data_IF_357657220308
#
_entry.id   IF_357657220308
#
_cell.length_a   1.000
_cell.length_b   1.000
_cell.length_c   1.000
_cell.angle_alpha   90.00
_cell.angle_beta   90.00
_cell.angle_gamma   90.00
#
_symmetry.space_group_name_H-M   'P 1'
#
loop_
_entity.id
_entity.type
_entity.pdbx_description
1 polymer ?
#
# COMPACT_ATOMS: atom_id res chain seq x y z
N UNK A 1 5.37 -33.26 -7.61
CA UNK A 1 6.82 -32.20 -7.64
C UNK A 1 6.13 -30.89 -7.76
N UNK A 2 6.69 -30.20 -6.87
CA UNK A 2 6.80 -28.98 -6.67
C UNK A 2 7.46 -27.88 -7.21
N UNK A 3 6.33 -26.89 -7.44
CA UNK A 3 6.93 -25.59 -8.38
C UNK A 3 8.25 -25.16 -7.97
N UNK A 4 9.13 -24.63 -8.51
CA UNK A 4 9.91 -24.17 -8.34
C UNK A 4 11.50 -25.31 -7.90
N UNK A 5 11.73 -26.19 -7.94
CA UNK A 5 12.03 -27.28 -7.63
C UNK A 5 12.97 -27.92 -9.15
N UNK A 6 14.53 -27.89 -9.11
CA UNK A 6 15.12 -28.04 -10.28
C UNK A 6 15.26 -29.64 -10.25
N UNK A 7 14.11 -30.29 -11.27
CA UNK A 7 14.49 -31.52 -11.24
C UNK A 7 15.06 -32.02 -13.38
N UNK A 8 16.15 -32.80 -13.01
CA UNK A 8 16.70 -33.10 -14.76
C UNK A 8 16.77 -31.80 -15.51
N UNK A 9 17.29 -30.35 -14.76
CA UNK A 9 17.61 -28.94 -15.24
C UNK A 9 16.68 -28.53 -16.39
N UNK A 10 15.58 -28.64 -15.76
CA UNK A 10 14.52 -28.08 -15.90
C UNK A 10 13.44 -27.65 -14.91
N UNK A 11 13.48 -26.28 -14.95
CA UNK A 11 12.18 -25.42 -13.80
C UNK A 11 10.99 -25.57 -14.27
N UNK A 12 10.21 -26.31 -13.31
CA UNK A 12 8.64 -26.23 -13.51
C UNK A 12 8.41 -24.57 -12.93
N UNK A 13 7.30 -24.42 -14.29
CA UNK A 13 6.93 -22.63 -14.24
C UNK A 13 5.48 -23.02 -14.18
N UNK A 14 4.94 -22.10 -13.32
CA UNK A 14 3.81 -22.10 -12.59
C UNK A 14 2.94 -21.79 -14.21
N UNK A 15 2.03 -22.84 -14.30
CA UNK A 15 1.12 -22.64 -15.70
C UNK A 15 0.63 -21.04 -15.64
N UNK A 16 0.50 -20.31 -16.34
CA UNK A 16 0.32 -18.92 -16.88
C UNK A 16 -0.94 -18.62 -16.68
N UNK A 17 -2.00 -19.85 -16.73
CA UNK A 17 -3.41 -19.92 -17.14
C UNK A 17 -4.07 -19.47 -16.14
N UNK A 18 -3.23 -20.05 -14.52
CA UNK A 18 -4.02 -19.78 -13.48
C UNK A 18 -4.03 -18.56 -12.49
N UNK A 19 -3.04 -18.01 -13.27
CA UNK A 19 -2.98 -16.01 -12.73
C UNK A 19 -4.68 -15.36 -12.82
N UNK A 20 -4.71 -14.58 -12.04
CA UNK A 20 -5.79 -13.62 -11.94
C UNK A 20 -6.05 -12.69 -13.77
N UNK A 21 -6.64 -12.72 -14.14
CA UNK A 21 -7.19 -11.89 -15.43
C UNK A 21 -7.30 -10.47 -14.49
N UNK A 22 -6.70 -9.76 -14.96
CA UNK A 22 -6.87 -8.05 -13.77
C UNK A 22 -7.63 -7.63 -15.12
N UNK A 23 -8.59 -7.33 -15.56
CA UNK A 23 -9.34 -6.57 -16.17
C UNK A 23 -8.89 -5.04 -16.17
N UNK A 24 -9.16 -4.09 -17.18
CA UNK A 24 -8.83 -2.97 -17.11
C UNK A 24 -9.14 -1.64 -16.28
N UNK A 25 -10.28 -2.53 -15.16
CA UNK A 25 -10.73 -1.61 -14.57
C UNK A 25 -10.69 -2.09 -12.86
N UNK A 26 -9.43 -3.46 -12.52
CA UNK A 26 -9.27 -3.30 -11.08
C UNK A 26 -8.31 -2.29 -10.31
N UNK A 27 -9.17 -2.15 -8.85
CA UNK A 27 -9.18 -1.01 -8.00
C UNK A 27 -8.00 -1.27 -7.00
N UNK A 28 -7.30 -0.59 -6.36
CA UNK A 28 -5.88 -1.30 -5.14
C UNK A 28 -6.91 -2.31 -4.28
N UNK A 29 -8.04 -1.76 -4.00
CA UNK A 29 -9.05 -1.80 -2.82
C UNK A 29 -9.37 -3.41 -3.47
N UNK A 30 -9.28 -4.07 -4.49
CA UNK A 30 -9.96 -5.25 -4.90
C UNK A 30 -9.02 -5.95 -4.77
N UNK A 31 -7.61 -5.72 -4.78
CA UNK A 31 -6.12 -6.87 -4.82
C UNK A 31 -5.88 -7.10 -2.87
N UNK A 32 -6.67 -5.85 -2.48
CA UNK A 32 -6.02 -5.62 -0.87
C UNK A 32 -6.54 -7.04 -0.06
N UNK A 33 -6.61 -7.91 0.95
CA UNK A 33 -7.09 -8.31 2.05
C UNK A 33 -7.74 -7.75 2.65
N UNK A 34 -9.01 -8.38 2.87
CA UNK A 34 -10.04 -7.80 3.96
C UNK A 34 -9.79 -8.19 5.30
N UNK A 35 -8.56 -8.66 6.15
CA UNK A 35 -8.29 -8.52 6.87
C UNK A 35 -6.89 -8.86 6.94
N UNK A 36 -6.07 -7.61 6.77
CA UNK A 36 -4.27 -7.72 7.33
C UNK A 36 -3.90 -7.68 8.70
N UNK A 37 -3.09 -9.04 9.15
CA UNK A 37 -2.11 -8.80 10.00
C UNK A 37 -2.18 -7.45 11.22
N UNK A 38 -2.25 -7.21 12.60
CA UNK A 38 -1.98 -6.19 12.85
C UNK A 38 -0.14 -6.00 12.57
N UNK A 39 0.47 -7.08 12.83
CA UNK A 39 1.96 -6.82 12.51
C UNK A 39 2.55 -6.11 11.20
N UNK A 40 1.25 -5.75 9.79
CA UNK A 40 2.03 -4.65 8.87
C UNK A 40 1.26 -3.28 9.19
N UNK A 41 0.35 -3.24 10.27
CA UNK A 41 0.08 -1.76 11.05
C UNK A 41 0.98 -1.05 11.42
N UNK A 42 1.37 0.34 11.12
CA UNK A 42 2.50 1.09 11.50
C UNK A 42 2.01 0.74 13.29
N UNK A 43 3.14 1.07 14.19
CA UNK A 43 3.29 1.21 15.57
C UNK A 43 2.67 2.38 16.08
N UNK A 44 2.39 2.68 16.66
CA UNK A 44 1.48 3.86 17.79
C UNK A 44 2.70 4.85 17.81
N UNK A 45 3.90 4.22 18.47
CA UNK A 45 5.15 5.00 18.59
C UNK A 45 5.82 5.41 17.33
N UNK A 46 5.54 4.96 15.47
CA UNK A 46 5.86 4.89 14.45
C UNK A 46 4.74 6.63 14.15
N UNK A 47 3.60 5.93 14.34
CA UNK A 47 2.61 7.31 13.96
C UNK A 47 2.72 8.57 14.45
N UNK A 48 2.97 7.99 15.56
CA UNK A 48 3.01 9.58 16.86
C UNK A 48 4.10 10.13 16.11
N UNK A 49 5.73 9.64 15.68
CA UNK A 49 6.83 10.72 15.05
C UNK A 49 6.03 10.72 13.88
N UNK A 50 5.35 10.20 12.99
CA UNK A 50 4.66 11.17 11.59
C UNK A 50 3.45 11.95 11.94
N UNK A 51 3.02 12.12 12.77
CA UNK A 51 2.28 13.22 13.13
C UNK A 51 3.21 14.26 13.95
N UNK A 52 3.55 14.38 15.00
CA UNK A 52 4.42 14.77 15.48
C UNK A 52 5.58 15.67 15.03
N UNK A 53 6.61 15.04 15.14
CA UNK A 53 8.19 15.05 14.82
C UNK A 53 7.98 16.08 13.83
N UNK A 54 7.60 15.46 12.53
CA UNK A 54 7.47 15.50 11.03
C UNK A 54 6.02 16.27 10.55
N UNK A 55 5.44 16.51 11.04
CA UNK A 55 3.93 16.79 10.49
C UNK A 55 3.75 16.08 9.35
N UNK A 56 3.88 14.96 9.16
CA UNK A 56 3.72 14.05 7.42
C UNK A 56 2.26 13.82 7.48
N UNK A 57 1.86 13.43 8.44
CA UNK A 57 0.36 12.89 8.41
C UNK A 57 -0.53 14.07 9.17
N UNK A 58 -1.64 14.83 9.17
CA UNK A 58 -2.46 15.17 9.84
C UNK A 58 -4.17 14.83 9.67
N UNK A 59 -4.96 14.88 10.14
CA UNK A 59 -6.67 14.81 10.08
C UNK A 59 -7.14 15.67 9.66
N UNK A 60 -7.51 16.15 8.47
CA UNK A 60 -8.38 17.10 8.38
C UNK A 60 -9.81 16.95 8.22
N UNK A 61 -10.74 17.97 8.40
CA UNK A 61 -11.97 17.94 8.35
C UNK A 61 -12.85 18.15 6.91
N UNK A 62 -12.18 18.81 5.88
CA UNK A 62 -12.29 19.27 4.52
C UNK A 62 -11.70 18.92 3.31
N UNK A 63 -11.77 19.06 2.22
CA UNK A 63 -11.34 18.53 1.19
C UNK A 63 -10.03 19.77 0.65
N UNK A 64 -10.53 20.91 0.71
CA UNK A 64 -9.44 21.92 0.80
C UNK A 64 -8.19 21.83 1.38
N UNK A 65 -6.60 21.30 0.94
CA UNK A 65 -5.71 20.84 0.96
C UNK A 65 -4.79 22.17 1.35
N UNK A 66 -5.54 23.27 2.50
CA UNK A 66 -4.86 24.39 3.30
C UNK A 66 -5.26 23.98 4.53
N UNK A 67 -4.34 23.78 5.28
CA UNK A 67 -4.73 23.62 6.61
C UNK A 67 -4.92 25.07 7.68
N UNK A 68 -6.04 25.24 7.58
CA UNK A 68 -6.36 26.31 8.60
C UNK A 68 -5.80 25.93 10.25
N UNK A 69 -5.23 27.02 10.88
CA UNK A 69 -4.37 26.76 11.97
C UNK A 69 -5.69 26.27 13.27
N UNK A 70 -6.79 26.48 13.27
CA UNK A 70 -7.95 25.94 13.87
C UNK A 70 -8.25 25.21 13.51
N UNK A 71 -8.21 24.25 12.85
CA UNK A 71 -8.95 22.85 12.01
C UNK A 71 -8.17 22.01 12.15
N UNK A 72 -6.79 21.84 12.65
CA UNK A 72 -5.81 20.29 13.16
C UNK A 72 -6.52 19.94 14.09
N UNK A 73 -7.17 18.75 13.76
CA UNK A 73 -7.76 17.72 14.85
C UNK A 73 -6.60 17.35 15.85
N UNK A 74 -5.63 18.13 15.97
CA UNK A 74 -4.19 17.21 16.99
C UNK A 74 -3.57 18.37 17.21
N UNK A 75 -3.27 18.77 18.20
CA UNK A 75 -2.22 19.99 18.16
C UNK A 75 -0.55 19.56 19.26
N UNK A 76 0.23 19.96 18.75
CA UNK A 76 1.70 19.70 19.40
C UNK A 76 1.83 18.97 20.56
N UNK A 77 0.85 18.76 21.26
CA UNK A 77 0.78 18.95 23.08
C UNK A 77 -0.40 17.41 22.95
N UNK A 78 -0.79 16.78 21.92
CA UNK A 78 -1.70 15.66 22.60
C UNK A 78 -3.20 16.23 22.65
N UNK A 79 -3.31 17.59 22.20
CA UNK A 79 -5.01 17.63 22.67
C UNK A 79 -5.55 18.07 21.20
N UNK A 80 -6.73 17.74 21.37
CA UNK A 80 -7.22 17.98 20.06
C UNK A 80 -8.12 19.31 20.59
N UNK A 81 -8.09 20.31 19.72
CA UNK A 81 -8.55 21.59 19.69
C UNK A 81 -9.95 21.19 19.86
N UNK A 82 -11.21 21.77 20.75
CA UNK A 82 -12.40 22.00 21.21
C UNK A 82 -13.24 21.58 20.09
N UNK A 83 -14.07 19.89 20.30
CA UNK A 83 -15.14 19.57 18.77
C UNK A 83 -15.57 20.51 18.50
N UNK A 84 -15.54 21.15 17.02
CA UNK A 84 -16.53 22.10 16.65
C UNK A 84 -17.90 21.45 16.05
N UNK A 85 -18.75 21.79 15.93
CA UNK A 85 -20.11 21.41 15.15
C UNK A 85 -20.10 21.04 14.07
N UNK A 86 -19.11 22.42 13.13
CA UNK A 86 -18.74 21.79 11.82
C UNK A 86 -18.32 20.40 11.77
N UNK A 87 -17.17 19.49 13.00
CA UNK A 87 -16.90 18.06 12.23
C UNK A 87 -17.91 16.90 12.56
N UNK A 88 -19.26 17.20 12.78
CA UNK A 88 -20.07 16.40 13.05
C UNK A 88 -20.83 16.26 11.25
N UNK A 89 -20.74 17.26 10.21
CA UNK A 89 -21.31 17.66 8.95
C UNK A 89 -20.30 16.85 7.73
N UNK A 90 -19.23 17.16 8.34
CA UNK A 90 -17.79 16.54 6.96
C UNK A 90 -17.40 15.49 7.61
N UNK A 91 -17.36 14.92 6.30
CA UNK A 91 -16.51 13.35 6.58
C UNK A 91 -14.71 13.85 6.63
N UNK A 92 -14.51 13.59 8.04
CA UNK A 92 -13.19 13.20 7.97
C UNK A 92 -11.94 13.06 7.19
N UNK A 93 -10.76 13.67 6.39
CA UNK A 93 -9.56 12.67 6.09
C UNK A 93 -8.39 12.34 6.39
N UNK A 94 -7.84 11.58 6.01
CA UNK A 94 -6.18 11.83 6.21
C UNK A 94 -5.51 12.45 5.40
N UNK A 95 -4.57 13.19 5.78
CA UNK A 95 -4.07 14.13 4.61
C UNK A 95 -2.48 14.12 4.76
N UNK A 96 -1.77 13.99 4.03
CA UNK A 96 -0.34 13.84 3.72
C UNK A 96 0.19 15.07 3.41
N UNK A 97 1.73 15.29 3.93
CA UNK A 97 2.25 16.66 3.57
C UNK A 97 2.61 16.29 2.18
N UNK A 98 2.62 17.14 1.67
CA UNK A 98 3.22 17.46 0.07
C UNK A 98 4.63 17.86 0.15
N UNK A 99 5.21 17.56 -1.11
CA UNK A 99 6.50 17.70 -1.52
C UNK A 99 7.16 19.33 -1.47
N UNK A 100 6.38 20.29 -1.52
CA UNK A 100 6.43 21.67 -1.64
C UNK A 100 6.19 22.05 0.11
N UNK A 101 6.53 23.34 0.80
CA UNK A 101 6.19 23.79 1.99
C UNK A 101 4.82 24.56 1.56
N UNK A 102 4.87 25.04 0.68
CA UNK A 102 3.79 26.16 0.45
C UNK A 102 2.73 25.38 -0.46
N UNK A 103 2.44 23.95 -0.61
CA UNK A 103 1.25 23.42 -1.41
C UNK A 103 0.77 22.47 -0.29
N UNK A 104 -0.65 22.65 -0.59
CA UNK A 104 -1.97 21.58 -0.04
C UNK A 104 -1.15 20.06 0.29
N UNK A 105 -1.84 20.41 1.59
CA UNK A 105 -1.73 18.66 1.74
C UNK A 105 -2.36 18.11 0.77
N UNK A 106 -2.20 16.51 0.73
CA UNK A 106 -2.91 15.49 -0.54
C UNK A 106 -3.90 14.54 0.53
N UNK A 107 -5.27 15.05 0.41
CA UNK A 107 -5.75 13.97 0.86
C UNK A 107 -6.07 11.93 0.45
N UNK A 108 -6.13 11.51 1.70
CA UNK A 108 -6.03 10.00 1.07
C UNK A 108 -7.51 9.33 1.70
N UNK A 109 -8.02 8.43 0.86
CA UNK A 109 -8.92 7.67 1.14
C UNK A 109 -8.40 6.23 1.41
N UNK A 110 -9.80 5.41 1.76
CA UNK A 110 -9.16 3.85 2.18
C UNK A 110 -8.89 3.43 0.44
N UNK A 111 -7.90 2.49 0.85
CA UNK A 111 -7.66 1.79 -0.69
C UNK A 111 -6.38 2.55 -1.13
N UNK A 112 -5.63 4.43 -0.66
CA UNK A 112 -4.90 4.60 -1.33
C UNK A 112 -3.68 4.08 -1.01
N UNK A 113 -2.56 4.71 -1.79
CA UNK A 113 -1.71 4.29 -1.21
C UNK A 113 -0.41 5.04 -1.21
N UNK A 114 0.10 5.03 -0.18
CA UNK A 114 1.05 5.86 0.36
C UNK A 114 2.36 5.80 0.60
N UNK A 115 3.16 6.90 0.01
CA UNK A 115 4.68 6.55 0.22
C UNK A 115 5.07 6.97 1.45
N UNK A 116 5.86 6.24 2.48
CA UNK A 116 6.41 6.33 3.72
C UNK A 116 7.45 5.76 3.55
N UNK A 117 8.73 6.61 2.89
CA UNK A 117 9.95 6.05 2.45
C UNK A 117 10.25 7.26 3.11
N UNK A 118 11.49 7.28 4.08
CA UNK A 118 12.78 7.95 5.22
C UNK A 118 12.69 9.04 4.96
N UNK A 119 13.48 8.95 3.50
CA UNK A 119 13.71 10.18 2.55
C UNK A 119 13.05 10.67 1.58
N UNK A 120 12.12 10.32 0.92
CA UNK A 120 10.83 10.56 0.34
C UNK A 120 9.80 11.26 1.55
N UNK A 121 9.78 12.65 0.25
CA UNK A 121 8.31 13.16 0.73
C UNK A 121 7.14 12.63 0.49
N UNK A 122 6.06 12.92 1.46
CA UNK A 122 4.98 11.86 1.52
C UNK A 122 3.83 12.04 0.00
N UNK A 123 3.88 11.09 -0.67
CA UNK A 123 2.79 11.09 -1.50
C UNK A 123 1.82 10.27 -1.52
N UNK A 124 0.33 10.69 -1.88
CA UNK A 124 -0.84 10.03 -2.18
C UNK A 124 -0.90 9.30 -3.70
N UNK A 125 -1.16 7.97 -4.01
CA UNK A 125 -1.82 7.47 -5.37
C UNK A 125 -2.93 7.09 -5.18
N UNK A 126 -3.95 7.58 -5.91
CA UNK A 126 -5.52 7.30 -6.07
C UNK A 126 -5.87 5.82 -6.47
N UNK A 127 -5.99 4.68 -5.81
CA UNK A 127 -7.02 3.32 -6.41
C UNK A 127 -5.76 2.61 -7.18
N UNK A 128 -4.47 3.20 -7.11
CA UNK A 128 -3.28 2.32 -7.78
C UNK A 128 -2.06 2.33 -6.76
N UNK A 129 -1.13 1.18 -6.71
CA UNK A 129 0.14 0.68 -6.53
C UNK A 129 1.22 1.35 -6.95
N UNK A 130 1.91 2.14 -6.52
CA UNK A 130 3.33 2.50 -7.02
C UNK A 130 3.82 0.70 -7.63
N UNK A 131 5.05 1.06 -8.02
CA UNK A 131 5.82 0.23 -8.17
C UNK A 131 6.17 -1.01 -7.28
N UNK A 132 5.98 -2.53 -7.33
CA UNK A 132 6.34 -3.13 -6.31
C UNK A 132 7.97 -2.85 -6.17
N UNK A 133 8.36 -2.81 -5.11
CA UNK A 133 10.01 -2.91 -4.94
C UNK A 133 10.17 -4.11 -3.64
N UNK A 134 11.37 -4.22 -3.49
CA UNK A 134 11.85 -5.05 -1.96
C UNK A 134 11.20 -4.36 -0.63
N UNK A 135 11.13 -3.26 -0.76
CA UNK A 135 10.30 -2.34 0.34
C UNK A 135 8.84 -2.00 -0.14
N UNK A 136 7.94 -2.52 0.03
CA UNK A 136 6.85 -2.55 -0.37
C UNK A 136 5.27 -0.75 0.34
N UNK A 137 5.15 -0.07 -0.61
CA UNK A 137 5.03 0.92 -0.28
C UNK A 137 3.66 0.69 1.04
N UNK A 138 3.24 1.77 1.68
CA UNK A 138 2.19 1.80 2.25
C UNK A 138 0.33 2.04 1.90
N UNK A 139 -0.32 1.27 2.24
CA UNK A 139 -1.75 1.42 1.75
C UNK A 139 -2.47 2.23 3.67
N UNK A 140 -3.45 3.31 3.05
CA UNK A 140 -4.36 3.12 4.04
C UNK A 140 -6.15 2.26 3.99
N UNK A 141 -5.94 1.66 5.49
CA UNK A 141 -7.06 0.17 5.30
C UNK A 141 -7.33 0.97 6.90
N UNK A 142 -8.72 1.31 6.60
CA UNK A 142 -9.50 1.75 7.22
C UNK A 142 -9.24 2.78 9.10
N UNK A 143 -8.53 3.63 8.52
CA UNK A 143 -7.87 4.91 9.17
C UNK A 143 -6.88 4.67 9.48
N UNK A 144 -6.27 3.12 9.57
CA UNK A 144 -4.73 3.21 9.83
C UNK A 144 -4.00 3.06 8.72
N UNK A 145 -2.69 3.05 9.01
CA UNK A 145 -1.43 2.82 7.62
C UNK A 145 -1.00 1.50 8.33
N UNK A 146 -0.82 0.65 7.36
CA UNK A 146 -0.37 -0.35 7.04
C UNK A 146 0.55 -0.23 5.90
N UNK A 147 2.11 -0.98 6.35
CA UNK A 147 2.45 -1.65 4.56
C UNK A 147 1.23 -2.73 4.12
N UNK A 148 1.35 -2.68 2.76
CA UNK A 148 0.77 -4.12 1.80
C UNK A 148 1.65 -5.19 2.20
N UNK A 149 0.73 -6.40 2.33
CA UNK A 149 0.89 -7.61 3.16
C UNK A 149 1.96 -8.25 1.48
N UNK A 150 2.37 -9.44 2.04
CA UNK A 150 3.88 -10.19 1.25
C UNK A 150 2.50 -11.04 0.27
N UNK A 151 1.12 -11.09 0.35
CA UNK A 151 0.19 -11.61 -0.51
C UNK A 151 -0.08 -10.53 -1.64
N UNK A 152 -0.58 -9.40 -1.27
CA UNK A 152 -0.93 -8.35 -1.74
C UNK A 152 0.52 -8.18 -2.76
N UNK A 153 1.20 -8.07 -2.23
CA UNK A 153 2.08 -7.85 -3.52
C UNK A 153 2.59 -8.71 -4.64
N UNK A 154 2.22 -10.26 -4.25
CA UNK A 154 2.75 -11.32 -4.93
C UNK A 154 0.87 -11.27 -6.20
N UNK A 155 -0.08 -10.70 -5.43
CA UNK A 155 -1.18 -10.73 -6.13
C UNK A 155 -0.97 -9.74 -7.24
N UNK A 156 -0.74 -8.26 -6.91
CA UNK A 156 -0.10 -7.07 -7.67
C UNK A 156 0.62 -7.35 -8.96
N UNK A 157 1.91 -8.41 -8.70
CA UNK A 157 2.04 -9.25 -10.02
C UNK A 157 1.57 -9.91 -10.83
N UNK A 158 0.12 -10.42 -10.23
CA UNK A 158 -0.42 -11.28 -11.02
C UNK A 158 -0.35 -12.75 -10.58
N UNK A 159 0.56 -13.03 -9.46
CA UNK A 159 1.01 -14.05 -9.26
C UNK A 159 -0.29 -15.11 -8.26
N UNK A 160 -0.61 -16.48 -8.76
CA UNK A 160 -1.73 -17.20 -8.49
C UNK A 160 -1.70 -17.78 -7.07
N UNK A 161 -2.37 -17.76 -6.18
CA UNK A 161 -2.89 -17.79 -4.73
C UNK A 161 -1.84 -18.75 -4.02
N UNK A 162 -2.31 -19.97 -5.23
CA UNK A 162 -1.87 -21.51 -4.57
C UNK A 162 -0.27 -21.37 -4.56
N UNK A 163 0.00 -20.29 -5.34
CA UNK A 163 2.05 -20.20 -5.48
C UNK A 163 2.14 -19.55 -4.46
N UNK A 164 1.62 -18.47 -4.11
CA UNK A 164 1.67 -17.94 -2.59
C UNK A 164 2.00 -18.74 -1.28
N UNK A 165 0.90 -19.44 -1.67
CA UNK A 165 0.71 -20.27 -0.31
C UNK A 165 1.97 -21.44 -0.31
N UNK A 166 2.39 -21.83 -1.03
CA UNK A 166 3.49 -22.50 -0.89
C UNK A 166 5.19 -22.14 -0.45
N UNK A 167 5.19 -20.81 -1.49
CA UNK A 167 6.26 -20.16 -0.97
C UNK A 167 6.01 -19.46 0.49
N UNK A 168 5.15 -19.32 1.15
CA UNK A 168 4.92 -19.07 2.62
C UNK A 168 5.30 -20.13 3.74
N UNK A 169 5.02 -21.29 2.78
CA UNK A 169 5.39 -22.55 4.17
C UNK A 169 7.12 -22.60 3.97
N UNK A 170 7.93 -22.25 3.16
CA UNK A 170 8.85 -22.31 3.16
C UNK A 170 10.38 -21.05 2.84
N UNK A 171 9.24 -19.81 3.13
CA UNK A 171 10.51 -18.09 3.42
C UNK A 171 9.08 -17.67 3.82
N UNK A 172 10.44 -16.65 4.71
CA UNK A 172 10.15 -15.17 5.48
C UNK A 172 9.43 -14.59 4.82
N UNK A 173 8.28 -13.74 5.55
CA UNK A 173 8.19 -12.55 4.56
C UNK A 173 8.70 -11.63 4.06
N UNK A 174 9.70 -11.18 4.48
CA UNK A 174 11.17 -10.59 4.33
C UNK A 174 11.46 -11.02 2.78
N UNK A 175 11.67 -13.08 3.05
CA UNK A 175 12.04 -13.23 1.25
C UNK A 175 10.95 -13.08 0.18
N UNK A 176 9.47 -13.11 0.65
CA UNK A 176 8.19 -13.43 -0.01
C UNK A 176 8.51 -11.78 -0.85
N UNK A 177 8.84 -10.49 0.20
CA UNK A 177 8.97 -9.44 -0.56
C UNK A 177 9.51 -9.49 -1.55
N UNK A 178 11.00 -9.65 -1.26
CA UNK A 178 12.54 -9.48 -2.30
C UNK A 178 11.38 -10.28 -3.83
N UNK A 179 11.03 -11.30 -3.65
CA UNK A 179 10.57 -12.08 -5.10
C UNK A 179 9.55 -11.46 -5.49
N UNK A 180 8.66 -10.80 -4.90
CA UNK A 180 7.49 -10.21 -5.72
C UNK A 180 8.05 -8.91 -6.28
N UNK A 181 8.86 -7.59 -5.48
CA UNK A 181 9.86 -7.09 -6.14
C UNK A 181 10.73 -6.92 -6.81
N UNK A 182 11.51 -8.26 -7.36
CA UNK A 182 12.45 -8.59 -8.01
C UNK A 182 11.86 -9.00 -9.38
N UNK A 183 10.90 -9.75 -9.01
CA UNK A 183 9.87 -10.45 -10.34
C UNK A 183 9.08 -9.70 -11.36
N UNK A 184 8.56 -10.71 -12.22
CA UNK A 184 7.84 -9.74 -13.50
C UNK A 184 6.19 -10.07 -13.10
N UNK A 185 5.71 -9.20 -13.72
CA UNK A 185 4.01 -9.18 -13.64
C UNK A 185 3.85 -10.25 -14.78
N UNK A 186 3.17 -11.28 -14.22
CA UNK A 186 3.24 -12.47 -15.33
C UNK A 186 1.68 -12.21 -16.48
N UNK A 187 1.13 -11.50 -15.91
CA UNK A 187 0.07 -10.86 -17.13
C UNK A 187 0.89 -10.64 -18.44
N UNK A 188 1.79 -9.38 -17.93
CA UNK A 188 2.63 -8.73 -19.53
C UNK A 188 3.08 -9.90 -19.90
N UNK A 189 4.12 -10.47 -19.14
CA UNK A 189 4.96 -11.73 -19.55
C UNK A 189 4.03 -12.55 -20.99
N UNK A 190 3.05 -13.37 -20.37
CA UNK A 190 1.63 -13.62 -21.14
C UNK A 190 1.51 -12.78 -22.15
N UNK A 191 1.52 -11.78 -22.83
CA UNK A 191 1.10 -10.98 -24.27
C UNK A 191 2.48 -10.53 -24.37
N UNK A 192 3.23 -10.70 -23.77
CA UNK A 192 4.93 -10.22 -24.87
C UNK A 192 4.75 -11.91 -25.49
N UNK A 193 4.73 -12.90 -24.46
CA UNK A 193 4.70 -14.26 -25.08
C UNK A 193 3.40 -14.46 -26.16
N UNK A 194 2.39 -14.26 -26.36
CA UNK A 194 1.67 -14.19 -27.63
C UNK A 194 1.76 -13.39 -28.40
N UNK A 195 2.60 -12.93 -28.57
CA UNK A 195 3.25 -11.71 -29.70
C UNK A 195 4.34 -12.20 -30.24
N UNK A 196 5.26 -13.63 -29.55
CA UNK A 196 6.64 -14.42 -29.89
C UNK A 196 6.02 -15.73 -31.17
N UNK A 197 4.66 -15.97 -30.86
CA UNK A 197 4.34 -17.01 -31.37
C UNK A 197 4.09 -16.24 -32.70
#
# INVERSE_FOLDING_TARGET
>A
MDWGMMSNGKYLTAKISACRKTENESILLDILEEKAEEKYFLSEKRCEKLVWKNNRIAILPHKTGKLPQRRKIVRENGLSPTLLASFAHEPQMIAIRNNSRNKPFLTAQNGDNISLQSNARGSVRKGYSGTITTSPDAVLDDWRIRKLTPRECWRLQSMPEWAFDRAQKVCSDQQLYKQAGNGVTVNVVREIAKKLK
#
